data_IF_446867168898
#
_entry.id   IF_446867168898
#
_cell.length_a   1.000
_cell.length_b   1.000
_cell.length_c   1.000
_cell.angle_alpha   90.00
_cell.angle_beta   90.00
_cell.angle_gamma   90.00
#
_symmetry.space_group_name_H-M   'P 1'
#
loop_
_entity.id
_entity.type
_entity.pdbx_description
1 polymer ?
#
# COMPACT_ATOMS: atom_id res chain seq x y z
N UNK A 1 -32.44 18.60 12.87
CA UNK A 1 -32.65 17.85 11.92
C UNK A 1 -31.61 17.81 10.48
N UNK A 2 -30.59 17.07 10.77
CA UNK A 2 -29.50 16.75 10.03
C UNK A 2 -29.56 15.97 8.97
N UNK A 3 -30.00 16.30 7.32
CA UNK A 3 -30.12 15.27 6.55
C UNK A 3 -28.80 15.13 5.48
N UNK A 4 -27.92 14.01 5.98
CA UNK A 4 -26.64 13.60 5.08
C UNK A 4 -27.13 12.73 3.78
N UNK A 5 -27.40 13.56 2.96
CA UNK A 5 -27.33 13.01 1.56
C UNK A 5 -25.86 12.51 1.21
N UNK A 6 -25.99 11.29 0.92
CA UNK A 6 -24.46 10.66 0.33
C UNK A 6 -25.01 10.05 -1.23
N UNK A 7 -24.65 11.31 -2.06
CA UNK A 7 -25.33 10.99 -3.17
C UNK A 7 -24.26 11.15 -4.10
N UNK A 8 -23.27 9.91 -3.41
CA UNK A 8 -21.96 9.42 -4.63
C UNK A 8 -22.31 8.19 -5.10
N UNK A 9 -22.65 8.17 -6.16
CA UNK A 9 -23.06 6.69 -6.86
C UNK A 9 -21.74 6.19 -6.91
N UNK A 10 -21.79 4.80 -5.68
CA UNK A 10 -20.61 3.87 -5.35
C UNK A 10 -20.16 3.91 -6.88
N UNK A 11 -18.95 4.31 -7.30
CA UNK A 11 -18.03 3.94 -8.30
C UNK A 11 -17.64 2.77 -8.57
N UNK A 12 -18.11 1.64 -9.50
CA UNK A 12 -17.69 0.27 -9.51
C UNK A 12 -15.95 0.34 -9.76
N UNK A 13 -15.63 -0.84 -9.60
CA UNK A 13 -13.87 -0.32 -9.41
C UNK A 13 -12.93 0.03 -8.33
N UNK A 14 -13.98 0.83 -7.35
CA UNK A 14 -12.83 1.67 -6.13
C UNK A 14 -12.41 0.19 -5.08
N UNK A 15 -10.80 0.13 -4.44
CA UNK A 15 -10.68 -0.20 -3.75
C UNK A 15 -11.30 0.10 -2.28
N UNK A 16 -10.86 -1.63 -1.47
CA UNK A 16 -11.77 -1.39 -0.06
C UNK A 16 -11.47 -0.36 0.48
N UNK A 17 -11.77 0.53 0.70
CA UNK A 17 -11.30 1.74 2.06
C UNK A 17 -11.18 0.69 3.79
N UNK A 18 -10.42 1.36 4.66
CA UNK A 18 -10.23 0.19 5.88
C UNK A 18 -11.01 0.79 6.32
N UNK A 19 -12.19 1.63 6.38
CA UNK A 19 -14.10 1.29 6.88
C UNK A 19 -14.67 0.43 6.53
N UNK A 20 -14.34 0.11 5.80
CA UNK A 20 -15.57 -0.74 4.86
C UNK A 20 -14.58 -2.60 5.46
N UNK A 21 -13.58 -2.23 5.52
CA UNK A 21 -12.60 -4.15 5.96
C UNK A 21 -12.76 -3.71 7.53
N UNK A 22 -13.11 -2.86 8.15
CA UNK A 22 -13.33 -3.22 9.53
C UNK A 22 -15.01 -3.53 9.78
N UNK A 23 -16.20 -3.25 8.79
CA UNK A 23 -16.95 -3.80 8.53
C UNK A 23 -17.20 -5.50 8.10
N UNK A 24 -16.22 -5.30 7.04
CA UNK A 24 -16.19 -6.61 6.82
C UNK A 24 -15.85 -7.80 8.14
N UNK A 25 -14.86 -7.26 8.81
CA UNK A 25 -14.40 -7.94 10.46
C UNK A 25 -15.60 -8.30 11.61
N UNK A 26 -16.58 -6.99 11.46
CA UNK A 26 -17.95 -7.40 12.28
C UNK A 26 -18.71 -8.42 11.84
N UNK A 27 -19.10 -7.97 10.32
CA UNK A 27 -19.93 -8.67 9.73
C UNK A 27 -19.67 -10.18 9.81
N UNK A 28 -18.16 -10.61 9.68
CA UNK A 28 -17.67 -11.89 9.55
C UNK A 28 -18.26 -13.04 11.32
N UNK A 29 -17.69 -11.89 11.91
CA UNK A 29 -17.86 -12.31 13.49
C UNK A 29 -19.49 -12.63 14.18
N UNK A 30 -20.65 -11.26 12.96
CA UNK A 30 -21.80 -12.19 12.78
C UNK A 30 -22.13 -12.93 12.20
N UNK A 31 -21.24 -13.91 11.34
CA UNK A 31 -21.68 -15.07 10.66
C UNK A 31 -22.56 -14.88 9.34
N UNK A 32 -22.18 -13.74 8.78
CA UNK A 32 -22.27 -13.23 7.66
C UNK A 32 -21.77 -13.91 6.46
N UNK A 33 -22.77 -14.08 5.27
CA UNK A 33 -22.26 -14.96 3.75
C UNK A 33 -21.05 -14.07 3.17
N UNK A 34 -20.38 -14.35 2.03
CA UNK A 34 -19.37 -13.10 1.55
C UNK A 34 -20.50 -12.76 0.82
N UNK A 35 -21.70 -13.06 -0.05
CA UNK A 35 -22.51 -12.47 -0.94
C UNK A 35 -23.74 -11.90 0.29
N UNK A 36 -23.61 -11.84 1.07
CA UNK A 36 -24.72 -10.72 2.04
C UNK A 36 -23.90 -9.20 2.00
N UNK A 37 -22.70 -9.95 2.85
CA UNK A 37 -21.31 -9.03 3.12
C UNK A 37 -20.86 -8.13 2.03
N UNK A 38 -21.21 -7.98 0.62
CA UNK A 38 -20.27 -7.95 -0.39
C UNK A 38 -22.05 -6.91 -1.12
N UNK A 39 -23.12 -7.38 -1.03
CA UNK A 39 -24.09 -6.79 -1.25
C UNK A 39 -24.37 -5.75 -0.20
N UNK A 40 -24.20 -5.69 1.29
CA UNK A 40 -24.37 -4.78 2.01
C UNK A 40 -23.29 -3.16 1.67
N UNK A 41 -22.09 -3.62 1.54
CA UNK A 41 -21.03 -2.60 0.78
C UNK A 41 -21.11 -2.02 -0.53
N UNK A 42 -21.75 -2.97 -1.59
CA UNK A 42 -21.99 -2.76 -2.76
C UNK A 42 -21.09 -2.49 -3.58
N UNK A 43 -20.12 -3.61 -2.75
CA UNK A 43 -19.22 -4.70 -4.03
C UNK A 43 -19.41 -5.80 -4.53
N UNK A 44 -18.22 -6.43 -5.28
CA UNK A 44 -18.52 -7.57 -5.94
C UNK A 44 -18.41 -8.77 -5.10
N UNK A 45 -19.10 -9.81 -4.79
CA UNK A 45 -18.61 -11.30 -4.10
C UNK A 45 -17.30 -11.71 -4.07
N UNK A 46 -16.67 -11.47 -5.35
CA UNK A 46 -15.35 -11.81 -5.58
C UNK A 46 -14.06 -10.77 -5.16
N UNK A 47 -14.51 -10.01 -4.96
CA UNK A 47 -14.04 -8.95 -4.21
C UNK A 47 -13.52 -9.02 -2.52
N UNK A 48 -14.79 -9.14 -2.33
CA UNK A 48 -14.74 -9.62 -1.21
C UNK A 48 -14.18 -11.12 -0.62
N UNK A 49 -14.50 -12.46 -1.08
CA UNK A 49 -13.87 -13.45 -1.11
C UNK A 49 -11.95 -13.28 -1.56
N UNK A 50 -11.45 -12.41 -2.04
CA UNK A 50 -10.49 -12.24 -2.27
C UNK A 50 -9.33 -11.38 -1.05
N UNK A 51 -10.44 -10.48 -0.51
CA UNK A 51 -10.08 -9.27 0.59
C UNK A 51 -10.30 -10.88 1.72
N UNK A 52 -11.25 -11.27 2.29
CA UNK A 52 -11.33 -11.93 3.38
C UNK A 52 -10.19 -13.17 3.40
N UNK A 53 -10.07 -13.93 1.75
CA UNK A 53 -8.82 -14.63 2.00
C UNK A 53 -7.03 -14.16 2.02
N UNK A 54 -7.20 -12.62 2.15
CA UNK A 54 -6.07 -11.97 2.26
C UNK A 54 -5.34 -11.80 3.59
N UNK A 55 -7.04 -11.26 4.36
CA UNK A 55 -6.66 -10.78 5.39
C UNK A 55 -7.21 -11.92 7.01
N UNK A 56 -7.52 -13.08 6.16
CA UNK A 56 -7.49 -14.31 7.15
C UNK A 56 -6.54 -14.53 7.94
N UNK A 57 -6.54 -14.66 9.31
CA UNK A 57 -4.95 -14.70 10.27
C UNK A 57 -5.44 -15.98 10.97
N UNK A 58 -4.54 -16.74 11.36
CA UNK A 58 -4.39 -17.80 12.32
C UNK A 58 -3.84 -17.48 13.67
N UNK A 59 -4.83 -17.36 14.90
CA UNK A 59 -4.69 -17.32 15.89
C UNK A 59 -4.66 -18.11 17.00
N UNK A 60 -3.77 -18.58 17.58
CA UNK A 60 -3.54 -19.41 18.67
C UNK A 60 -4.58 -18.90 20.17
N UNK A 61 -4.89 -19.62 20.47
CA UNK A 61 -5.98 -19.81 21.92
C UNK A 61 -5.55 -20.70 23.12
N UNK A 62 -4.88 -20.11 23.89
CA UNK A 62 -4.94 -21.24 24.86
C UNK A 62 -5.41 -20.95 25.87
N UNK A 63 -6.03 -22.26 26.45
CA UNK A 63 -7.03 -22.63 27.71
C UNK A 63 -6.84 -22.97 28.72
N UNK A 64 -6.60 -22.64 29.89
CA UNK A 64 -5.58 -23.46 31.11
C UNK A 64 -7.76 -24.19 32.44
N UNK A 65 -7.17 -25.49 32.27
CA UNK A 65 -8.52 -26.13 33.04
C UNK A 65 -7.52 -27.20 33.74
N UNK A 66 -8.24 -27.13 35.07
CA UNK A 66 -7.64 -28.41 36.10
C UNK A 66 -5.92 -28.35 36.07
N UNK A 67 -5.17 -27.42 35.73
CA UNK A 67 -3.71 -27.34 35.60
C UNK A 67 -3.39 -27.82 34.20
N UNK A 68 -4.07 -28.21 33.55
CA UNK A 68 -3.86 -28.75 32.05
C UNK A 68 -3.93 -27.61 30.83
N UNK A 69 -2.90 -27.27 29.74
CA UNK A 69 -3.35 -26.50 28.99
C UNK A 69 -3.32 -27.03 27.80
N UNK A 70 -4.41 -26.63 27.51
CA UNK A 70 -4.85 -26.73 25.99
C UNK A 70 -4.64 -25.48 24.65
N UNK A 71 -4.24 -25.81 23.48
CA UNK A 71 -4.06 -24.86 22.44
C UNK A 71 -4.84 -25.62 21.31
N UNK A 72 -5.80 -24.55 20.64
CA UNK A 72 -6.90 -24.11 19.97
C UNK A 72 -5.91 -23.00 19.18
N UNK A 73 -6.17 -23.31 17.83
CA UNK A 73 -5.65 -22.88 16.57
C UNK A 73 -7.52 -22.52 15.79
N UNK A 74 -7.73 -21.16 15.81
CA UNK A 74 -9.04 -20.64 14.63
C UNK A 74 -8.15 -19.71 14.02
N UNK A 75 -8.93 -19.95 12.75
CA UNK A 75 -8.79 -18.69 11.75
C UNK A 75 -10.14 -17.27 11.96
N UNK A 76 -9.59 -15.99 11.80
CA UNK A 76 -10.39 -14.89 11.53
C UNK A 76 -9.53 -13.95 10.48
N UNK A 77 -10.88 -13.26 10.10
CA UNK A 77 -10.39 -12.14 8.90
C UNK A 77 -10.37 -11.16 10.20
N UNK A 78 -9.02 -10.26 9.73
CA UNK A 78 -8.46 -8.94 10.46
C UNK A 78 -8.92 -8.07 9.52
N UNK A 79 -9.17 -7.09 9.73
CA UNK A 79 -8.98 -5.73 8.77
C UNK A 79 -7.74 -5.27 9.11
N UNK A 80 -6.62 -5.36 9.94
CA UNK A 80 -5.40 -4.72 10.12
C UNK A 80 -4.63 -5.32 8.85
N UNK A 81 -4.58 -6.65 9.62
CA UNK A 81 -3.89 -7.68 8.41
C UNK A 81 -4.58 -7.61 6.95
N UNK A 82 -5.69 -7.27 6.96
CA UNK A 82 -6.16 -7.13 5.30
C UNK A 82 -5.33 -6.02 4.59
N UNK A 83 -5.31 -5.01 5.17
CA UNK A 83 -4.73 -3.29 5.11
C UNK A 83 -3.20 -3.49 4.72
N UNK A 84 -2.67 -3.97 5.86
CA UNK A 84 -1.13 -4.55 5.80
C UNK A 84 -0.84 -5.14 4.61
N UNK A 85 -1.75 -5.85 4.13
CA UNK A 85 -1.25 -6.62 2.86
C UNK A 85 -1.51 -6.16 1.84
N UNK A 86 -2.59 -4.90 1.54
CA UNK A 86 -3.07 -4.22 0.59
C UNK A 86 -1.91 -3.76 0.17
N UNK A 87 -1.22 -2.39 1.59
CA UNK A 87 0.01 -1.42 1.61
C UNK A 87 1.02 -2.55 1.32
N UNK A 88 1.19 -3.48 1.74
CA UNK A 88 2.75 -4.39 0.92
C UNK A 88 2.53 -4.59 -0.67
N UNK A 89 1.36 -5.09 -0.96
CA UNK A 89 1.04 -5.03 -1.90
C UNK A 89 0.91 -3.51 -3.08
N UNK A 90 0.96 -2.73 -2.88
CA UNK A 90 1.57 -1.11 -3.36
C UNK A 90 2.27 -1.05 -3.55
N UNK A 91 3.08 -1.28 -2.56
CA UNK A 91 4.66 -1.08 -2.94
C UNK A 91 5.24 -1.56 -3.78
N UNK A 92 4.75 -2.92 -4.17
CA UNK A 92 5.26 -2.94 -5.50
C UNK A 92 4.30 -2.85 -6.97
N UNK A 93 2.80 -2.20 -6.69
CA UNK A 93 2.65 -1.33 -7.88
C UNK A 93 3.26 0.03 -8.15
N UNK A 94 3.03 -0.16 -9.64
CA UNK A 94 4.07 1.07 -10.47
C UNK A 94 4.56 1.12 -11.28
N UNK A 95 5.47 2.20 -12.43
CA UNK A 95 6.42 2.36 -12.68
C UNK A 95 7.65 2.64 -11.99
N UNK A 96 8.58 1.54 -11.93
CA UNK A 96 9.80 1.94 -10.76
C UNK A 96 10.68 2.44 -11.69
N UNK A 97 11.28 3.92 -11.13
CA UNK A 97 11.87 4.72 -11.77
C UNK A 97 13.23 4.51 -12.12
N UNK A 98 14.16 4.52 -13.26
CA UNK A 98 15.53 3.57 -13.20
C UNK A 98 16.56 3.62 -12.36
N UNK A 99 16.58 5.19 -11.63
CA UNK A 99 17.38 5.25 -10.70
C UNK A 99 16.66 4.67 -9.25
N UNK A 100 16.20 4.27 -8.89
CA UNK A 100 15.79 3.28 -8.06
C UNK A 100 16.52 2.10 -7.89
N UNK A 101 17.51 1.43 -9.10
CA UNK A 101 18.44 0.41 -9.06
C UNK A 101 19.65 0.84 -8.79
N UNK A 102 20.30 1.89 -8.90
CA UNK A 102 21.21 2.10 -8.27
C UNK A 102 20.66 3.60 -7.52
N UNK A 103 21.82 3.61 -6.37
CA UNK A 103 22.19 5.26 -5.85
C UNK A 103 23.60 5.44 -5.93
N UNK A 104 24.47 4.80 -7.10
CA UNK A 104 25.45 5.84 -7.66
C UNK A 104 25.22 6.97 -7.83
N UNK A 105 24.55 7.88 -8.59
CA UNK A 105 24.25 8.66 -9.11
C UNK A 105 23.68 9.75 -7.62
N UNK A 106 22.94 9.34 -6.53
CA UNK A 106 22.48 10.02 -5.52
C UNK A 106 23.80 10.28 -4.78
N UNK A 107 24.51 9.06 -4.18
CA UNK A 107 25.49 9.12 -3.36
C UNK A 107 26.58 10.17 -4.32
N UNK A 108 27.05 10.29 -5.50
CA UNK A 108 28.18 11.11 -5.98
C UNK A 108 27.26 12.37 -5.99
N UNK A 109 25.87 12.80 -6.38
CA UNK A 109 25.25 13.83 -5.97
C UNK A 109 25.16 14.72 -4.90
N UNK A 110 25.42 13.66 -3.65
CA UNK A 110 25.24 14.21 -2.36
C UNK A 110 26.29 14.88 -2.27
N UNK A 111 27.47 13.97 -2.20
CA UNK A 111 29.11 14.35 -2.19
C UNK A 111 29.17 15.75 -2.68
N UNK A 112 28.95 15.93 -4.01
CA UNK A 112 29.22 17.54 -4.89
C UNK A 112 28.16 18.42 -4.00
N UNK A 113 27.15 17.65 -3.42
CA UNK A 113 26.42 19.13 -3.29
C UNK A 113 26.56 19.69 -1.79
N UNK A 114 27.31 18.49 -0.97
CA UNK A 114 28.03 18.80 1.01
C UNK A 114 28.80 19.18 1.10
N UNK A 115 30.18 18.53 -0.01
CA UNK A 115 31.48 18.65 -0.16
C UNK A 115 31.67 20.06 -0.56
N UNK A 116 31.56 19.97 -1.96
CA UNK A 116 31.84 20.93 -3.36
C UNK A 116 30.85 21.98 -3.08
N UNK A 117 30.09 22.09 -2.71
CA UNK A 117 28.60 23.28 -2.37
C UNK A 117 27.84 23.14 -4.03
N UNK A 118 28.13 22.42 -4.63
CA UNK A 118 27.48 22.33 -5.94
C UNK A 118 25.79 22.73 -5.45
N UNK A 119 25.44 23.18 -7.04
CA UNK A 119 23.89 23.06 -6.88
C UNK A 119 23.28 22.20 -7.78
N UNK A 120 22.37 21.49 -7.23
CA UNK A 120 21.54 20.26 -7.82
C UNK A 120 21.94 20.13 -9.12
N UNK A 121 21.76 21.55 -9.88
CA UNK A 121 21.62 22.23 -11.54
C UNK A 121 23.02 21.97 -12.00
N UNK A 122 24.08 22.06 -11.52
CA UNK A 122 24.98 21.90 -12.06
C UNK A 122 25.78 20.31 -12.21
N UNK A 123 25.23 19.58 -11.20
CA UNK A 123 25.63 17.98 -10.59
C UNK A 123 24.87 17.11 -11.47
N UNK A 124 23.71 17.56 -12.01
CA UNK A 124 22.94 17.04 -13.02
C UNK A 124 23.89 16.93 -14.13
N UNK A 125 23.81 18.61 -14.59
CA UNK A 125 24.19 19.05 -15.97
C UNK A 125 25.62 18.25 -16.16
N UNK A 126 26.51 18.41 -15.13
CA UNK A 126 28.20 17.80 -15.04
C UNK A 126 28.06 16.27 -15.48
N UNK A 127 27.13 15.69 -14.57
CA UNK A 127 26.94 14.47 -14.89
C UNK A 127 26.66 13.52 -16.16
N UNK A 128 25.81 14.58 -17.10
CA UNK A 128 24.96 14.33 -18.38
C UNK A 128 26.41 14.82 -19.74
N UNK A 129 27.33 15.87 -19.12
CA UNK A 129 28.10 16.18 -19.66
C UNK A 129 29.55 15.32 -20.11
N UNK A 130 29.80 15.27 -18.57
CA UNK A 130 31.00 14.15 -18.93
C UNK A 130 30.33 12.58 -18.88
N UNK A 131 29.22 12.14 -19.33
CA UNK A 131 28.72 10.45 -19.33
C UNK A 131 29.02 10.17 -18.12
N UNK A 132 29.14 10.32 -16.69
CA UNK A 132 29.42 9.52 -15.68
C UNK A 132 28.29 8.67 -15.18
N UNK A 133 27.27 8.73 -15.35
CA UNK A 133 26.43 7.63 -15.08
C UNK A 133 25.65 7.20 -16.45
N UNK A 134 24.56 6.24 -16.50
CA UNK A 134 23.86 6.08 -17.92
C UNK A 134 22.53 7.24 -17.31
N UNK A 135 22.13 7.92 -18.89
CA UNK A 135 21.37 8.82 -18.88
C UNK A 135 19.91 8.26 -18.95
N UNK A 136 19.79 7.22 -18.21
CA UNK A 136 18.83 6.54 -17.53
C UNK A 136 18.45 6.64 -16.05
N UNK A 137 19.41 6.87 -15.08
CA UNK A 137 19.60 7.42 -14.03
C UNK A 137 19.95 8.44 -13.31
N UNK A 138 20.21 9.79 -14.55
CA UNK A 138 20.35 10.72 -14.24
C UNK A 138 19.44 11.59 -14.43
N UNK A 139 18.68 12.44 -13.43
CA UNK A 139 17.36 12.80 -13.99
C UNK A 139 17.49 13.78 -15.19
N UNK A 140 16.46 13.96 -15.91
CA UNK A 140 15.94 14.30 -16.84
C UNK A 140 15.59 16.27 -16.32
N UNK A 141 16.30 17.31 -16.52
CA UNK A 141 15.77 18.31 -16.12
C UNK A 141 14.61 18.54 -17.42
N UNK A 142 14.02 19.46 -16.47
CA UNK A 142 12.65 20.28 -17.39
C UNK A 142 13.47 21.59 -17.33
N UNK A 143 13.58 22.59 -17.90
CA UNK A 143 13.81 23.68 -17.58
C UNK A 143 12.68 24.29 -17.91
N UNK A 144 11.25 24.18 -17.36
CA UNK A 144 10.40 25.45 -17.18
C UNK A 144 10.71 26.40 -15.99
N UNK A 145 12.03 27.05 -17.03
CA UNK A 145 11.82 28.70 -17.03
C UNK A 145 12.39 28.71 -18.32
N UNK A 146 11.02 29.39 -19.07
CA UNK A 146 11.81 30.67 -20.45
C UNK A 146 10.80 30.64 -21.50
N UNK A 147 9.59 31.37 -21.54
CA UNK A 147 8.73 32.11 -21.69
C UNK A 147 7.70 32.35 -21.52
#
# INVERSE_FOLDING_TARGET
MTQDQFNTVLRKGTHLSYQERCHIQILKKEAYSHRAIAKLLGQSPQTLHNEVKRGTITQLKRQKQNGKTYDYTYTLYDADAGQANYDRQRLHCGRRPKWADSNAFIDWADEKMLQDKWSPDVVVRFAREHQLFDAAIVPLYQSAFLS
#
